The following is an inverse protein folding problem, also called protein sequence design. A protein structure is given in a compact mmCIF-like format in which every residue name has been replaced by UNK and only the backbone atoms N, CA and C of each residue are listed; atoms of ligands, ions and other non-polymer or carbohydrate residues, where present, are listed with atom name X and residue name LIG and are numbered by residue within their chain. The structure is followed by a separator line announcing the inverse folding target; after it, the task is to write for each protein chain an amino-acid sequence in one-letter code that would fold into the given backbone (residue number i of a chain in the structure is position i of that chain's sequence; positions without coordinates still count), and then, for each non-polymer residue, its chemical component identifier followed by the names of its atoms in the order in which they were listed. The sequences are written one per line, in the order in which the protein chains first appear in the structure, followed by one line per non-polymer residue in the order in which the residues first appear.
data_IF_701983926163
#
_entry.id   IF_701983926163
#
_cell.length_a   1.000
_cell.length_b   1.000
_cell.length_c   1.000
_cell.angle_alpha   90.00
_cell.angle_beta   90.00
_cell.angle_gamma   90.00
#
_symmetry.space_group_name_H-M   'P 1'
#
loop_
_entity.id
_entity.type
_entity.pdbx_description
1 polymer ?
#
# COMPACT_ATOMS: atom_id res chain seq x y z
N UNK A 1 -37.00 19.13 11.18
CA UNK A 1 -36.95 18.85 12.45
C UNK A 1 -36.73 17.41 12.57
N UNK A 2 -35.66 16.96 13.15
CA UNK A 2 -35.00 15.84 13.41
C UNK A 2 -33.46 15.36 13.92
N UNK A 3 -33.18 16.46 15.10
CA UNK A 3 -31.74 16.36 15.75
C UNK A 3 -31.45 15.29 16.75
N UNK A 4 -30.12 14.69 15.47
CA UNK A 4 -29.92 13.52 16.55
C UNK A 4 -28.10 14.26 17.21
N UNK A 5 -28.08 14.65 18.33
CA UNK A 5 -27.04 14.38 18.75
C UNK A 5 -26.71 13.42 19.88
N UNK A 6 -25.83 13.07 19.67
CA UNK A 6 -25.09 11.42 20.53
C UNK A 6 -23.97 12.20 21.20
N UNK A 7 -23.96 12.43 22.74
CA UNK A 7 -22.52 12.86 23.19
C UNK A 7 -21.67 11.48 23.85
N UNK A 8 -20.42 11.17 24.37
CA UNK A 8 -20.10 10.17 25.01
C UNK A 8 -19.44 8.88 24.63
N UNK A 9 -18.51 8.23 24.59
CA UNK A 9 -17.42 8.54 25.54
C UNK A 9 -16.80 7.55 25.20
N UNK A 10 -15.73 7.24 25.79
CA UNK A 10 -14.77 6.24 26.81
C UNK A 10 -13.39 5.57 25.07
N UNK A 11 -12.33 5.64 25.82
CA UNK A 11 -10.99 5.64 24.96
C UNK A 11 -11.02 3.64 25.30
N UNK A 12 -10.95 3.50 24.06
CA UNK A 12 -9.35 2.06 23.98
C UNK A 12 -9.09 2.42 22.65
N UNK A 13 -7.99 2.66 23.15
CA UNK A 13 -6.60 2.77 21.33
C UNK A 13 -6.36 0.99 21.29
N UNK A 14 -7.19 0.35 20.44
CA UNK A 14 -6.49 -0.95 20.21
C UNK A 14 -7.07 -1.30 18.40
N UNK A 15 -5.75 -1.20 17.40
CA UNK A 15 -5.90 -1.82 16.13
C UNK A 15 -6.83 -3.59 16.26
N UNK A 16 -7.56 -3.75 15.44
CA UNK A 16 -7.82 -4.85 15.32
C UNK A 16 -7.75 -5.02 13.56
N UNK A 17 -6.69 -6.18 13.40
CA UNK A 17 -6.54 -6.38 12.14
C UNK A 17 -7.39 -7.62 11.45
N UNK A 18 -8.74 -7.54 10.83
CA UNK A 18 -9.72 -8.28 10.44
C UNK A 18 -9.10 -8.63 8.71
N UNK A 19 -9.05 -9.61 8.80
CA UNK A 19 -8.48 -9.86 7.53
C UNK A 19 -10.06 -10.40 6.94
N UNK A 20 -11.03 -9.95 6.35
CA UNK A 20 -12.04 -10.66 5.50
C UNK A 20 -12.40 -11.17 4.28
N UNK A 21 -12.03 -12.07 3.53
CA UNK A 21 -12.15 -12.85 2.80
C UNK A 21 -13.81 -12.16 1.78
N UNK A 22 -13.19 -11.77 0.98
CA UNK A 22 -14.66 -11.08 -0.25
C UNK A 22 -13.85 -11.90 -1.36
N UNK A 23 -15.01 -13.29 -1.53
CA UNK A 23 -14.79 -13.68 -3.10
C UNK A 23 -15.37 -12.98 -4.23
N UNK A 24 -14.81 -12.12 -4.43
CA UNK A 24 -15.50 -11.40 -5.88
C UNK A 24 -15.22 -12.28 -6.89
N UNK A 25 -16.30 -13.78 -7.77
CA UNK A 25 -16.02 -14.31 -8.92
C UNK A 25 -16.71 -13.30 -9.75
N UNK A 26 -15.76 -12.50 -10.61
CA UNK A 26 -15.57 -11.34 -12.14
C UNK A 26 -14.86 -12.18 -12.95
N UNK A 27 -15.18 -13.31 -14.00
CA UNK A 27 -14.27 -13.51 -14.90
C UNK A 27 -13.51 -12.93 -15.52
N UNK A 28 -12.05 -13.91 -15.47
CA UNK A 28 -11.01 -13.44 -15.72
C UNK A 28 -10.26 -13.51 -17.41
N UNK A 29 -10.66 -13.16 -18.30
CA UNK A 29 -9.59 -13.16 -19.57
C UNK A 29 -8.78 -13.85 -18.86
N UNK A 30 -7.92 -15.43 -19.57
CA UNK A 30 -7.10 -16.12 -19.63
C UNK A 30 -5.39 -15.18 -19.50
N UNK A 31 -5.36 -14.45 -18.78
CA UNK A 31 -4.00 -13.89 -18.70
C UNK A 31 -2.99 -15.32 -18.73
N UNK A 32 -2.01 -14.97 -19.03
CA UNK A 32 -0.75 -15.99 -19.27
C UNK A 32 -0.92 -16.38 -17.60
N UNK A 33 -0.88 -17.71 -16.60
CA UNK A 33 -0.48 -17.39 -15.29
C UNK A 33 0.28 -17.48 -15.20
N UNK A 34 0.10 -16.74 -13.90
CA UNK A 34 1.34 -15.94 -13.48
C UNK A 34 1.54 -16.88 -12.37
N UNK A 35 3.40 -17.43 -12.56
CA UNK A 35 3.98 -18.58 -11.63
C UNK A 35 3.12 -18.45 -10.08
N UNK A 36 3.26 -19.48 -9.39
CA UNK A 36 2.79 -18.86 -8.10
C UNK A 36 3.66 -18.64 -7.06
N UNK A 37 5.05 -18.84 -7.56
CA UNK A 37 6.30 -18.27 -6.90
C UNK A 37 6.74 -17.24 -7.13
N UNK A 38 6.11 -16.14 -8.50
CA UNK A 38 6.17 -14.75 -8.30
C UNK A 38 4.79 -14.10 -7.78
N UNK A 39 3.79 -14.81 -7.97
CA UNK A 39 2.24 -14.16 -6.41
C UNK A 39 3.20 -14.40 -5.40
N UNK A 40 3.64 -15.57 -4.92
CA UNK A 40 4.40 -15.35 -3.63
C UNK A 40 5.33 -14.51 -2.82
N UNK A 41 6.07 -14.02 -4.46
CA UNK A 41 6.95 -13.11 -4.02
C UNK A 41 6.69 -12.01 -4.01
N UNK A 42 5.51 -11.43 -4.81
CA UNK A 42 4.44 -10.24 -4.83
C UNK A 42 4.04 -9.79 -3.36
N UNK A 43 3.13 -11.02 -2.92
CA UNK A 43 3.04 -11.00 -1.56
C UNK A 43 4.05 -10.55 -0.50
N UNK A 44 5.25 -11.44 0.08
CA UNK A 44 5.97 -11.07 0.49
C UNK A 44 6.53 -9.55 0.45
N UNK A 45 6.77 -9.01 -1.01
CA UNK A 45 7.08 -7.75 -1.26
C UNK A 45 5.90 -6.76 -0.71
N UNK A 46 4.79 -6.98 -0.92
CA UNK A 46 3.71 -6.48 -0.54
C UNK A 46 3.62 -6.28 0.86
N UNK A 47 4.20 -7.37 1.84
CA UNK A 47 3.55 -7.28 3.26
C UNK A 47 5.35 -6.39 3.89
N UNK A 48 6.20 -6.12 3.10
CA UNK A 48 7.81 -5.71 3.41
C UNK A 48 7.38 -4.22 3.27
N UNK A 49 6.77 -3.69 2.02
CA UNK A 49 6.51 -2.54 1.84
C UNK A 49 5.26 -1.84 2.89
N UNK A 50 4.24 -2.68 3.34
CA UNK A 50 3.36 -2.28 4.45
C UNK A 50 3.91 -2.12 5.27
N UNK A 51 4.56 -2.99 5.87
CA UNK A 51 5.82 -2.97 7.40
C UNK A 51 6.49 -1.57 7.26
N UNK A 52 7.29 -1.45 6.19
CA UNK A 52 7.59 -0.04 5.77
C UNK A 52 7.32 1.36 6.00
N UNK A 53 6.11 1.41 5.52
CA UNK A 53 4.95 2.24 5.07
C UNK A 53 4.51 2.91 6.55
N UNK A 54 4.22 1.51 7.33
CA UNK A 54 4.07 1.41 8.74
C UNK A 54 4.81 2.25 9.71
N UNK A 55 6.19 2.17 9.41
CA UNK A 55 7.41 2.63 10.73
C UNK A 55 7.23 4.03 10.43
N UNK A 56 6.88 4.33 11.76
CA UNK A 56 6.64 6.25 12.32
C UNK A 56 8.02 6.81 12.69
N UNK A 57 9.09 5.30 12.29
CA UNK A 57 10.58 6.01 12.87
C UNK A 57 11.19 6.93 11.32
N UNK A 58 10.87 6.79 10.38
CA UNK A 58 11.33 7.22 8.96
C UNK A 58 9.97 8.74 9.05
N UNK A 59 11.08 10.13 9.13
CA UNK A 59 10.22 11.20 8.72
C UNK A 59 9.36 11.73 7.24
N UNK A 60 9.61 10.58 6.56
CA UNK A 60 9.43 10.49 5.65
C UNK A 60 7.95 9.95 5.16
N UNK A 61 7.45 8.73 5.80
CA UNK A 61 6.37 8.11 6.06
C UNK A 61 5.90 8.93 6.93
N UNK A 62 6.35 9.76 8.01
CA UNK A 62 5.34 10.34 8.76
C UNK A 62 5.00 11.16 8.11
N UNK A 63 5.70 12.41 7.07
CA UNK A 63 5.12 13.32 6.13
C UNK A 63 4.30 12.55 5.25
N UNK A 64 4.42 11.87 4.49
CA UNK A 64 3.46 11.18 3.65
C UNK A 64 1.68 10.60 4.61
N UNK A 65 1.93 9.76 5.79
CA UNK A 65 0.69 9.42 6.06
C UNK A 65 -0.28 10.98 6.60
N UNK A 66 0.93 11.92 7.04
CA UNK A 66 0.07 13.19 7.33
C UNK A 66 -0.61 13.93 6.25
N UNK A 67 0.01 13.74 5.00
CA UNK A 67 -0.35 14.35 4.09
C UNK A 67 -1.85 13.54 3.51
N UNK A 68 -1.83 12.11 3.92
CA UNK A 68 -3.04 11.43 3.19
C UNK A 68 -4.12 11.39 4.21
N UNK A 69 -3.37 11.91 5.38
CA UNK A 69 -4.69 12.02 6.46
C UNK A 69 -5.32 13.35 6.36
N UNK A 70 -4.80 14.60 5.83
CA UNK A 70 -4.92 15.94 5.60
C UNK A 70 -6.28 15.99 4.53
N UNK A 71 -5.72 15.14 3.02
CA UNK A 71 -6.67 14.90 1.93
C UNK A 71 -6.75 13.40 1.86
N UNK A 72 -8.10 13.12 2.51
CA UNK A 72 -8.52 11.84 2.31
C UNK A 72 -9.19 12.07 1.12
N UNK A 73 -9.28 12.97 0.34
CA UNK A 73 -10.35 12.56 -0.72
C UNK A 73 -9.30 12.55 -2.03
N UNK A 74 -7.96 12.32 -1.96
CA UNK A 74 -6.82 11.95 -2.80
C UNK A 74 -6.04 10.95 -2.21
N UNK A 75 -6.77 9.63 -1.31
CA UNK A 75 -6.43 8.58 -1.20
C UNK A 75 -7.66 7.77 -2.21
N UNK A 76 -6.53 7.32 -3.38
CA UNK A 76 -7.56 6.95 -3.94
C UNK A 76 -8.31 5.59 -3.52
N UNK A 77 -9.68 5.55 -4.55
CA UNK A 77 -10.69 4.56 -3.91
C UNK A 77 -10.09 2.72 -4.65
N UNK A 78 -9.06 3.18 -5.32
CA UNK A 78 -8.42 2.26 -6.03
C UNK A 78 -6.95 1.89 -5.23
N UNK A 79 -6.89 0.56 -5.11
CA UNK A 79 -5.13 0.43 -4.88
C UNK A 79 -4.42 1.04 -5.81
N UNK A 80 -2.99 1.88 -5.05
CA UNK A 80 -2.18 2.81 -5.95
C UNK A 80 -1.36 1.78 -6.59
N UNK A 81 -1.69 1.48 -7.78
CA UNK A 81 -0.23 0.54 -8.47
C UNK A 81 0.94 1.43 -8.58
N UNK A 82 2.05 0.54 -8.08
CA UNK A 82 3.18 0.75 -8.01
C UNK A 82 4.01 -0.29 -8.34
N UNK A 83 4.91 0.38 -9.50
CA UNK A 83 5.86 -0.81 -10.32
C UNK A 83 7.30 -0.44 -9.52
N UNK A 84 7.72 -1.50 -9.45
CA UNK A 84 9.23 -2.02 -9.17
C UNK A 84 10.17 -2.13 -9.86
N UNK A 85 11.17 -1.58 -10.21
CA UNK A 85 12.22 -2.44 -10.55
C UNK A 85 13.30 -2.76 -9.59
N UNK A 86 13.64 -4.58 -9.46
CA UNK A 86 14.45 -5.29 -8.23
C UNK A 86 15.31 -5.07 -9.14
N UNK A 87 16.89 -5.13 -8.66
CA UNK A 87 17.93 -5.52 -8.61
C UNK A 87 18.62 -7.22 -8.42
N UNK A 88 19.01 -7.59 -9.24
CA UNK A 88 19.49 -9.49 -9.11
C UNK A 88 20.07 -9.22 -7.27
N UNK A 89 19.96 -8.40 -6.64
CA UNK A 89 20.37 -8.10 -4.88
C UNK A 89 18.51 -8.37 -4.12
N UNK A 90 18.00 -7.87 -4.61
CA UNK A 90 16.71 -7.91 -4.61
C UNK A 90 16.13 -6.33 -3.74
N UNK A 91 17.14 -6.10 -3.83
CA UNK A 91 17.08 -3.98 -3.93
C UNK A 91 16.11 -3.43 -4.83
N UNK A 92 15.33 -2.68 -4.02
CA UNK A 92 14.15 -1.77 -5.65
C UNK A 92 15.49 -0.77 -5.74
N UNK A 93 15.58 -0.42 -7.08
CA UNK A 93 16.37 0.39 -7.71
C UNK A 93 15.86 1.71 -8.28
N UNK A 94 14.39 1.44 -8.74
CA UNK A 94 13.70 2.51 -8.82
C UNK A 94 11.85 2.13 -8.56
N UNK A 95 11.56 3.39 -8.22
CA UNK A 95 10.14 2.56 -8.36
C UNK A 95 9.22 4.17 -9.15
N UNK A 96 7.76 3.43 -9.33
CA UNK A 96 7.08 4.10 -10.66
C UNK A 96 6.00 4.02 -9.97
N UNK A 97 4.92 5.09 -10.00
CA UNK A 97 3.65 5.30 -9.51
C UNK A 97 2.59 6.21 -10.04
N UNK A 98 1.35 5.96 -9.81
CA UNK A 98 0.38 7.63 -10.35
C UNK A 98 0.54 8.37 -9.54
N UNK A 99 0.76 9.73 -9.88
CA UNK A 99 1.37 10.69 -8.64
C UNK A 99 0.17 11.00 -7.60
N UNK A 100 0.40 11.35 -6.19
CA UNK A 100 -1.07 11.22 -5.73
C UNK A 100 -1.62 12.53 -5.14
N UNK A 101 -1.13 13.61 -6.68
CA UNK A 101 -1.67 14.68 -6.76
C UNK A 101 -0.74 16.05 -5.95
N UNK A 102 0.43 15.46 -5.12
CA UNK A 102 1.45 16.84 -4.53
C UNK A 102 2.48 15.78 -4.67
N UNK A 103 3.89 16.85 -5.13
CA UNK A 103 4.59 16.72 -5.85
C UNK A 103 5.78 16.09 -4.40
N UNK A 104 5.44 16.53 -3.00
CA UNK A 104 6.06 15.80 -1.84
C UNK A 104 5.91 14.92 -1.35
N UNK A 105 4.49 14.52 -1.54
CA UNK A 105 4.05 13.57 -1.42
C UNK A 105 4.74 12.12 -2.09
N UNK A 106 4.84 12.04 -3.36
CA UNK A 106 5.05 11.90 -4.36
C UNK A 106 6.89 11.75 -3.93
N UNK A 107 7.35 12.35 -4.39
CA UNK A 107 9.25 12.30 -3.69
C UNK A 107 9.21 11.56 -2.12
N UNK A 108 8.47 11.80 -1.52
CA UNK A 108 8.65 10.98 0.21
C UNK A 108 8.63 9.98 -0.18
N UNK A 109 6.94 9.14 -0.92
CA UNK A 109 6.81 8.03 -1.14
C UNK A 109 7.74 7.30 -1.76
N UNK A 110 8.34 8.14 -3.16
CA UNK A 110 9.26 7.32 -4.02
C UNK A 110 10.86 7.01 -3.16
N UNK A 111 11.33 8.03 -2.28
CA UNK A 111 11.99 8.01 -1.46
C UNK A 111 11.63 6.98 -0.06
N UNK A 112 10.69 6.56 -0.08
CA UNK A 112 10.65 5.29 1.19
C UNK A 112 11.03 4.08 0.36
N UNK A 113 10.38 4.03 -0.90
CA UNK A 113 10.18 2.32 -2.00
C UNK A 113 11.27 2.46 -2.32
N UNK A 114 12.21 3.64 -2.82
CA UNK A 114 13.41 3.32 -3.39
C UNK A 114 14.96 3.07 -2.19
N UNK A 115 15.81 1.96 -2.42
CA UNK A 115 16.58 1.46 -1.64
C UNK A 115 15.94 0.91 -0.73
N UNK A 116 14.09 0.04 -1.11
CA UNK A 116 13.96 -0.32 -0.09
C UNK A 116 14.44 -1.98 -0.53
N UNK A 117 15.39 -3.02 0.73
CA UNK A 117 15.42 -4.18 0.91
C UNK A 117 14.04 -5.03 0.56
N UNK A 118 14.09 -5.78 -0.41
CA UNK A 118 12.89 -6.95 -0.28
C UNK A 118 13.58 -8.30 0.08
N UNK A 119 12.38 -8.88 0.65
CA UNK A 119 13.14 -10.18 1.47
C UNK A 119 13.56 -10.89 0.35
N UNK A 120 13.83 -10.84 -0.79
CA UNK A 120 14.82 -11.76 -1.19
C UNK A 120 15.09 -11.28 -2.40
N UNK A 121 16.10 -11.82 -3.58
CA UNK A 121 16.32 -11.11 -5.04
C UNK A 121 14.88 -11.77 -6.16
N UNK A 122 14.63 -11.32 -6.72
CA UNK A 122 13.31 -11.44 -7.56
C UNK A 122 13.54 -13.51 -8.40
N UNK A 123 12.65 -14.02 -8.48
CA UNK A 123 12.93 -15.20 -9.37
C UNK A 123 12.97 -15.40 -10.50
N UNK A 124 14.32 -16.04 -10.63
CA UNK A 124 14.49 -16.46 -12.03
C UNK A 124 13.39 -16.11 -13.17
N UNK A 125 13.33 -15.37 -14.17
CA UNK A 125 12.75 -15.08 -14.94
C UNK A 125 11.48 -14.24 -14.62
N UNK A 126 11.38 -13.56 -13.92
CA UNK A 126 10.28 -12.46 -13.35
C UNK A 126 10.22 -11.36 -14.25
N UNK A 127 8.96 -11.18 -14.61
CA UNK A 127 8.99 -10.10 -15.49
C UNK A 127 9.05 -8.71 -14.59
N UNK A 128 9.99 -7.64 -14.75
CA UNK A 128 10.20 -6.58 -14.77
C UNK A 128 9.27 -4.95 -15.72
N UNK A 129 8.56 -4.44 -15.06
CA UNK A 129 8.56 -4.24 -13.14
C UNK A 129 7.42 -4.91 -12.48
N UNK A 130 7.82 -5.00 -11.51
CA UNK A 130 6.93 -5.86 -10.64
C UNK A 130 6.14 -4.15 -10.22
N UNK A 131 4.57 -5.25 -10.47
CA UNK A 131 3.50 -4.33 -10.19
C UNK A 131 2.71 -4.30 -8.76
N UNK A 132 2.58 -3.84 -8.08
CA UNK A 132 1.74 -4.44 -6.55
C UNK A 132 0.75 -3.21 -6.70
N UNK A 133 -0.39 -3.40 -6.05
CA UNK A 133 -1.44 -2.30 -5.19
C UNK A 133 -1.01 -2.65 -4.14
N UNK A 134 -1.15 -1.12 -3.49
CA UNK A 134 -0.52 -0.39 -2.67
C UNK A 134 -2.50 0.25 -2.00
N UNK A 135 -3.42 -0.57 -0.95
CA UNK A 135 -4.25 -0.50 -0.79
C UNK A 135 -4.37 0.93 0.32
N UNK A 136 -4.02 2.32 0.35
CA UNK A 136 -4.18 3.58 1.31
C UNK A 136 -5.74 3.62 1.29
N UNK A 137 -5.85 3.00 2.33
CA UNK A 137 -6.90 3.32 3.19
C UNK A 137 -6.81 4.03 3.96
N UNK A 138 -7.46 5.60 4.59
CA UNK A 138 -8.17 6.20 5.49
C UNK A 138 -8.34 4.87 6.14
N UNK A 139 -7.79 4.90 7.72
CA UNK A 139 -8.39 4.08 8.63
C UNK A 139 -10.19 4.75 8.73
N UNK A 140 -11.39 4.01 7.96
CA UNK A 140 -12.42 4.52 8.25
C UNK A 140 -12.37 4.40 9.23
N UNK A 141 -13.18 6.12 9.93
CA UNK A 141 -13.97 6.25 11.05
C UNK A 141 -15.40 5.50 10.53
N UNK A 142 -15.54 4.10 11.20
CA UNK A 142 -16.52 3.44 11.85
C UNK A 142 -16.89 4.46 13.13
N UNK A 143 -18.22 5.17 12.74
CA UNK A 143 -18.93 5.86 13.71
C UNK A 143 -19.92 4.84 13.63
N UNK A 144 -19.84 4.04 15.11
CA UNK A 144 -20.54 3.43 15.81
C UNK A 144 -21.02 4.55 16.92
#
# INVERSE_FOLDING_TARGET
MGVWQWRGGARIRGWLVVAGLAAASAGSAAEPAVPATWQAYAGSASTALAERLARTDDPRVVRLQAFLQQHPATAPAAPLVVSLWIDAGGTVIRSHFASLGDAQADADLRAVLDHAPLPGPPPPGMRQPLRLGLGMQPAEATVL
#
